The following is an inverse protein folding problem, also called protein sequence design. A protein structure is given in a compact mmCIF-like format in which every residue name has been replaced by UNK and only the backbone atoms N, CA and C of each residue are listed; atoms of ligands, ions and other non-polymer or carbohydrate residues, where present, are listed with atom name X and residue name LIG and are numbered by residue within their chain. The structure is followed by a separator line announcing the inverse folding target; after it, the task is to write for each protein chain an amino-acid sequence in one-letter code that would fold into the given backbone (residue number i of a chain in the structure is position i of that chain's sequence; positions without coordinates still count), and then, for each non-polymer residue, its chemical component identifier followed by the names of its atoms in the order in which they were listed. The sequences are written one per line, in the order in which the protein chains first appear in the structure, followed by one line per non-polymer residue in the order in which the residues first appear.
data_IF_363879419622
#
_entry.id   IF_363879419622
#
_cell.length_a   1.000
_cell.length_b   1.000
_cell.length_c   1.000
_cell.angle_alpha   90.00
_cell.angle_beta   90.00
_cell.angle_gamma   90.00
#
_symmetry.space_group_name_H-M   'P 1'
#
loop_
_entity.id
_entity.type
_entity.pdbx_description
1 polymer ?
#
# COMPACT_ATOMS: atom_id res chain seq x y z
N UNK A 1 -1.21 -27.05 -6.44
CA UNK A 1 -1.26 -25.51 -6.24
C UNK A 1 -1.56 -25.17 -4.81
N UNK A 2 -1.03 -23.88 -4.06
CA UNK A 2 -1.47 -23.71 -2.61
C UNK A 2 -2.56 -23.20 -2.76
N UNK A 3 -3.54 -23.66 -1.88
CA UNK A 3 -5.31 -22.57 -1.98
C UNK A 3 -4.84 -21.67 -1.48
N UNK A 4 -5.50 -20.74 -1.80
CA UNK A 4 -4.86 -19.34 -1.54
C UNK A 4 -5.94 -18.88 0.02
N UNK A 5 -6.63 -19.60 0.19
CA UNK A 5 -7.40 -18.84 1.42
C UNK A 5 -7.48 -20.57 2.50
N UNK A 6 -7.99 -20.37 3.44
CA UNK A 6 -7.77 -21.56 4.42
C UNK A 6 -9.69 -22.17 4.22
N UNK A 7 -10.07 -23.51 4.38
CA UNK A 7 -10.99 -23.63 4.33
C UNK A 7 -12.27 -23.26 4.95
N UNK A 8 -12.11 -22.74 5.71
CA UNK A 8 -13.16 -22.01 6.42
C UNK A 8 -13.13 -20.31 5.72
N UNK A 9 -14.56 -20.19 5.31
CA UNK A 9 -15.32 -18.74 4.81
C UNK A 9 -15.18 -17.83 6.07
N UNK A 10 -14.68 -16.88 5.86
CA UNK A 10 -14.97 -15.23 7.19
C UNK A 10 -16.14 -14.78 6.00
N UNK A 11 -17.12 -14.07 6.77
CA UNK A 11 -17.81 -13.03 6.23
C UNK A 11 -16.89 -11.68 6.94
N UNK A 12 -16.63 -10.97 5.65
CA UNK A 12 -15.85 -9.42 6.26
C UNK A 12 -16.62 -8.34 5.75
N UNK A 13 -17.47 -7.48 6.90
CA UNK A 13 -17.87 -6.06 6.02
C UNK A 13 -17.21 -5.26 6.08
N UNK A 14 -17.29 -4.37 4.95
CA UNK A 14 -16.48 -3.61 4.58
C UNK A 14 -17.38 -2.32 4.69
N UNK A 15 -17.53 -0.92 5.51
CA UNK A 15 -18.34 0.21 5.15
C UNK A 15 -17.67 1.09 4.42
N UNK A 16 -17.71 1.35 3.30
CA UNK A 16 -17.40 2.26 2.23
C UNK A 16 -17.91 3.97 2.91
N UNK A 17 -17.44 4.16 4.10
CA UNK A 17 -17.05 6.34 3.82
C UNK A 17 -16.48 6.58 2.78
N UNK A 18 -17.53 7.03 1.94
CA UNK A 18 -17.10 7.82 0.30
C UNK A 18 -15.89 8.72 1.08
N UNK A 19 -14.55 7.86 0.44
CA UNK A 19 -13.09 8.64 0.58
C UNK A 19 -13.05 9.24 -1.04
N UNK A 20 -13.25 10.07 -1.15
CA UNK A 20 -13.05 11.17 -2.42
C UNK A 20 -11.54 10.70 -2.74
N UNK A 21 -11.01 9.72 -3.08
CA UNK A 21 -9.91 9.46 -3.59
C UNK A 21 -9.07 10.31 -4.66
N UNK A 22 -8.11 11.13 -4.57
CA UNK A 22 -7.58 12.30 -5.20
C UNK A 22 -7.48 12.17 -6.76
N UNK A 23 -8.48 11.99 -7.34
CA UNK A 23 -9.06 12.51 -9.16
C UNK A 23 -8.59 10.66 -9.46
N UNK A 24 -8.62 9.25 -8.57
CA UNK A 24 -8.66 8.59 -9.02
C UNK A 24 -9.39 7.46 -9.54
N UNK A 25 -10.42 8.04 -10.32
CA UNK A 25 -12.20 7.20 -11.23
C UNK A 25 -11.09 5.77 -11.13
N UNK A 26 -11.95 4.92 -10.25
CA UNK A 26 -11.85 3.31 -10.66
C UNK A 26 -11.43 2.72 -9.41
N UNK A 27 -10.36 3.46 -8.74
CA UNK A 27 -9.42 2.93 -7.83
C UNK A 27 -10.41 2.87 -6.17
N UNK A 28 -9.97 1.59 -5.40
CA UNK A 28 -10.46 1.27 -4.46
C UNK A 28 -9.20 1.49 -3.31
N UNK A 29 -9.88 1.94 -1.83
CA UNK A 29 -8.94 1.91 -1.07
C UNK A 29 -8.85 0.58 -0.15
N UNK A 30 -8.15 -0.11 -0.18
CA UNK A 30 -8.23 -1.42 1.00
C UNK A 30 -8.29 -0.90 2.34
N UNK A 31 -8.79 -1.56 3.15
CA UNK A 31 -8.89 -1.64 4.50
C UNK A 31 -7.39 -1.23 5.24
N UNK A 32 -7.53 -0.14 6.47
CA UNK A 32 -6.06 -0.10 6.66
C UNK A 32 -5.54 -1.52 7.60
N UNK A 33 -4.34 -1.53 7.09
CA UNK A 33 -3.38 -3.00 7.66
C UNK A 33 -2.45 -2.42 8.76
N UNK A 34 -1.84 -3.33 9.67
CA UNK A 34 -1.17 -2.98 10.65
C UNK A 34 0.03 -2.83 9.80
N UNK A 35 1.35 -1.93 9.99
CA UNK A 35 2.35 -1.68 9.69
C UNK A 35 3.34 -3.24 9.02
N UNK A 36 3.21 -3.39 8.36
CA UNK A 36 4.58 -4.72 7.98
C UNK A 36 5.79 -4.22 8.50
N UNK A 37 6.46 -5.31 9.38
CA UNK A 37 7.76 -5.24 9.78
C UNK A 37 8.43 -5.99 8.75
N UNK A 38 9.30 -5.15 7.89
CA UNK A 38 9.84 -5.05 6.80
C UNK A 38 11.25 -5.23 7.09
N UNK A 39 12.08 -6.43 7.15
CA UNK A 39 13.79 -6.62 7.39
C UNK A 39 14.10 -6.22 5.90
N UNK A 40 15.20 -4.78 5.49
CA UNK A 40 15.81 -4.47 4.21
C UNK A 40 16.85 -5.66 4.11
N UNK A 41 17.46 -6.22 5.45
CA UNK A 41 18.93 -6.57 5.51
C UNK A 41 19.71 -5.65 5.10
N UNK A 42 19.67 -4.56 5.94
CA UNK A 42 20.40 -3.32 6.11
C UNK A 42 20.04 -2.70 7.51
N UNK A 43 20.66 -2.99 9.02
CA UNK A 43 20.09 -2.35 9.71
C UNK A 43 20.31 -0.67 9.55
N UNK A 44 20.82 -0.08 8.91
CA UNK A 44 20.11 1.49 9.08
C UNK A 44 19.15 1.55 7.91
N UNK A 45 18.70 0.68 6.89
CA UNK A 45 17.14 1.00 6.50
C UNK A 45 15.87 0.51 6.91
N UNK A 46 16.20 -0.69 8.00
CA UNK A 46 15.62 -1.02 8.83
C UNK A 46 15.23 -0.08 10.46
N UNK A 47 16.12 0.86 10.80
CA UNK A 47 16.09 1.71 11.32
C UNK A 47 15.64 2.43 11.13
N UNK A 48 15.62 3.18 9.90
CA UNK A 48 14.93 4.08 9.09
C UNK A 48 13.71 3.86 9.34
N UNK A 49 13.34 3.06 8.89
CA UNK A 49 12.27 2.53 8.44
C UNK A 49 10.79 2.39 9.57
N UNK A 50 11.26 2.02 10.96
CA UNK A 50 10.91 2.28 12.23
C UNK A 50 11.17 3.65 12.57
N UNK A 51 11.78 4.48 12.41
CA UNK A 51 11.58 6.24 12.52
C UNK A 51 10.69 6.60 11.40
N UNK A 52 10.38 6.41 10.86
CA UNK A 52 10.06 7.36 9.27
C UNK A 52 8.21 6.32 8.96
N UNK A 53 7.82 5.39 9.64
CA UNK A 53 7.13 4.57 9.66
C UNK A 53 5.42 5.12 9.65
N UNK A 54 5.51 6.28 10.12
CA UNK A 54 4.71 6.61 10.91
C UNK A 54 3.82 7.70 9.72
N UNK A 55 5.06 7.88 8.77
CA UNK A 55 4.55 8.91 7.31
C UNK A 55 4.16 8.37 6.36
N UNK A 56 4.49 6.64 6.42
CA UNK A 56 4.33 5.70 4.83
C UNK A 56 2.46 5.24 4.94
N UNK A 57 1.76 5.30 4.02
CA UNK A 57 0.86 4.91 3.83
C UNK A 57 0.30 3.66 4.87
N UNK A 58 -1.14 2.98 5.36
CA UNK A 58 -1.75 2.36 5.65
C UNK A 58 -2.43 1.29 4.93
N UNK A 59 -2.59 1.75 4.49
CA UNK A 59 -3.87 1.73 3.41
C UNK A 59 -3.34 1.42 1.61
N UNK A 60 -3.69 0.99 1.11
CA UNK A 60 -3.51 0.74 -0.32
C UNK A 60 -4.40 0.73 -1.57
N UNK A 61 -4.50 1.64 -2.72
CA UNK A 61 -4.96 1.40 -3.66
C UNK A 61 -5.23 0.62 -4.73
N UNK A 62 -6.00 -0.60 -4.87
CA UNK A 62 -6.37 -1.28 -5.76
C UNK A 62 -7.61 -1.19 -6.27
N UNK A 63 -7.33 -1.72 -7.57
CA UNK A 63 -8.69 -2.29 -8.67
C UNK A 63 -9.18 -3.57 -7.93
N UNK A 64 -10.29 -4.47 -8.31
CA UNK A 64 -10.80 -5.72 -8.57
C UNK A 64 -9.70 -6.66 -9.71
N UNK A 65 -9.52 -7.81 -8.86
CA UNK A 65 -8.88 -8.82 -9.43
C UNK A 65 -8.28 -9.19 -10.81
N UNK A 66 -10.49 -9.03 -11.30
CA UNK A 66 -10.78 -9.63 -12.36
C UNK A 66 -10.54 -8.37 -13.29
N UNK A 67 -9.82 -7.10 -13.08
CA UNK A 67 -9.31 -6.16 -13.99
C UNK A 67 -7.94 -6.48 -14.41
N UNK A 68 -7.00 -7.71 -13.88
CA UNK A 68 -6.18 -7.71 -13.77
C UNK A 68 -5.53 -8.70 -14.53
N UNK A 69 -4.40 -9.56 -15.68
CA UNK A 69 -4.38 -10.43 -15.99
C UNK A 69 -3.21 -11.45 -15.40
N UNK A 70 -2.55 -10.75 -14.58
CA UNK A 70 -1.37 -11.08 -13.63
C UNK A 70 -1.37 -10.75 -12.39
N UNK A 71 -1.24 -11.35 -11.20
CA UNK A 71 -1.01 -10.93 -9.87
C UNK A 71 0.45 -10.23 -10.10
N UNK A 72 1.12 -9.87 -10.61
CA UNK A 72 2.42 -8.93 -10.96
C UNK A 72 1.88 -7.50 -10.99
N UNK A 73 1.40 -7.45 -12.00
CA UNK A 73 0.77 -6.46 -12.70
C UNK A 73 -0.55 -5.77 -11.78
N UNK A 74 -0.74 -6.97 -10.84
CA UNK A 74 -2.08 -5.98 -9.64
C UNK A 74 -1.05 -5.68 -8.28
N UNK A 75 -0.18 -6.08 -8.38
CA UNK A 75 0.63 -5.46 -7.47
C UNK A 75 1.58 -4.61 -7.46
N UNK A 76 2.26 -4.56 -8.77
CA UNK A 76 2.77 -3.07 -9.57
C UNK A 76 1.86 -2.00 -9.39
N UNK A 77 0.66 -2.19 -9.65
CA UNK A 77 -0.04 -1.04 -10.29
C UNK A 77 -0.68 -0.55 -8.59
N UNK A 78 -0.65 -1.37 -7.83
CA UNK A 78 -1.11 -1.08 -6.48
C UNK A 78 -0.15 -0.43 -5.79
N UNK A 79 1.50 -0.62 -5.84
CA UNK A 79 2.31 0.13 -5.22
C UNK A 79 2.45 1.56 -6.04
N UNK A 80 2.68 1.31 -7.35
CA UNK A 80 2.55 2.93 -8.12
C UNK A 80 1.55 3.87 -7.87
N UNK A 81 0.24 3.34 -7.75
CA UNK A 81 -0.71 4.00 -7.50
C UNK A 81 -1.00 4.70 -6.03
N UNK A 82 -0.62 3.88 -5.21
CA UNK A 82 -0.68 4.11 -3.40
C UNK A 82 0.13 5.06 -3.07
N UNK A 83 1.62 4.92 -3.45
CA UNK A 83 2.84 5.80 -3.36
C UNK A 83 2.68 6.89 -3.92
N UNK A 84 2.18 7.21 -5.87
CA UNK A 84 2.04 8.74 -5.89
C UNK A 84 1.10 9.33 -5.77
N UNK A 85 -0.06 9.07 -4.89
CA UNK A 85 -1.23 9.71 -4.31
C UNK A 85 -0.77 9.97 -2.73
N UNK A 86 -0.06 8.71 -2.36
CA UNK A 86 0.46 9.38 -1.12
C UNK A 86 1.03 11.01 -1.20
N UNK A 87 2.64 10.74 -1.44
CA UNK A 87 3.24 11.46 -2.28
C UNK A 87 3.08 12.38 -2.38
N UNK A 88 2.04 12.80 -3.29
CA UNK A 88 1.72 13.82 -3.36
C UNK A 88 0.34 14.92 -2.59
N UNK A 89 -0.49 13.90 -2.03
CA UNK A 89 -1.32 14.75 -1.03
C UNK A 89 -0.44 14.60 -0.02
N UNK A 90 0.90 14.17 0.52
CA UNK A 90 1.41 14.42 1.94
C UNK A 90 2.48 15.78 1.47
N UNK A 91 2.74 16.22 -0.34
CA UNK A 91 3.58 17.00 -0.16
C UNK A 91 2.85 18.36 -0.70
N UNK A 92 1.76 18.31 -0.53
CA UNK A 92 0.96 19.51 -0.54
C UNK A 92 0.35 20.12 0.79
N UNK A 93 0.82 19.38 1.75
CA UNK A 93 0.98 19.64 3.07
C UNK A 93 2.21 20.05 3.63
N UNK A 94 2.85 20.09 2.75
CA UNK A 94 4.14 20.51 3.05
C UNK A 94 5.38 19.03 3.96
N UNK A 95 5.08 17.81 3.34
CA UNK A 95 6.35 16.82 3.41
C UNK A 95 6.83 16.62 2.41
N UNK A 96 8.13 16.64 2.62
CA UNK A 96 8.27 16.08 1.41
C UNK A 96 9.26 14.54 2.09
N UNK A 97 9.54 13.52 0.68
CA UNK A 97 9.96 12.64 0.76
C UNK A 97 11.10 12.11 -0.13
N UNK A 98 12.04 11.75 0.88
CA UNK A 98 13.75 11.39 -0.09
C UNK A 98 13.52 9.98 -0.88
N UNK A 99 14.39 9.96 -1.93
CA UNK A 99 14.47 8.87 -2.67
C UNK A 99 14.79 7.47 -1.54
N UNK A 100 15.35 7.39 -0.27
CA UNK A 100 15.52 6.30 0.65
C UNK A 100 13.75 5.96 0.81
N UNK A 101 13.18 7.45 1.39
CA UNK A 101 12.30 6.86 1.86
C UNK A 101 10.57 6.61 0.41
N UNK A 102 11.10 7.30 -0.35
CA UNK A 102 10.12 6.33 -2.03
C UNK A 102 10.71 4.74 -1.77
N UNK A 103 12.30 4.55 -1.93
CA UNK A 103 12.48 3.07 -2.22
C UNK A 103 11.71 2.20 -1.00
N UNK A 104 11.56 2.80 0.07
CA UNK A 104 11.33 2.03 1.79
C UNK A 104 9.97 1.85 1.37
N UNK A 105 8.93 3.04 1.04
CA UNK A 105 7.63 2.86 1.05
C UNK A 105 7.17 2.04 -0.12
N UNK A 106 7.79 2.07 -1.21
CA UNK A 106 7.70 0.87 -2.50
C UNK A 106 7.49 -0.39 -2.26
N UNK A 107 8.13 -0.70 -1.04
CA UNK A 107 9.32 -2.09 -0.26
C UNK A 107 7.21 -2.62 0.63
N UNK A 108 7.36 -1.39 1.40
CA UNK A 108 6.06 -1.38 2.13
C UNK A 108 5.06 -1.45 1.70
N UNK A 109 4.72 -0.82 0.79
CA UNK A 109 3.32 -1.07 -0.07
C UNK A 109 3.31 -2.43 -0.67
N UNK A 110 4.43 -2.58 -1.15
CA UNK A 110 4.23 -4.07 -1.60
C UNK A 110 4.04 -5.08 -1.01
N UNK A 111 4.26 -5.23 0.15
CA UNK A 111 3.75 -6.23 1.26
C UNK A 111 2.39 -6.07 1.67
N UNK A 112 1.50 -4.92 0.96
CA UNK A 112 -0.12 -4.79 1.50
C UNK A 112 -0.71 -4.95 0.33
N UNK A 113 -0.30 -4.98 -1.01
CA UNK A 113 -1.13 -5.01 -2.08
C UNK A 113 -1.52 -6.49 -2.27
#
# INVERSE_FOLDING_TARGET
PSKPKTNMKHVAGAAAAGAVVGGLGGYMLRSAMSRPLIHFGNDYEDRYYRENMYRYPNQVYYRPVDKYSNQNNFVHDCVNITVKQHTVTTTTKGENFTEADIKIMERVVEQMC
#
